data_IF_902829619304
#
_entry.id   IF_902829619304
#
_cell.length_a   1.000
_cell.length_b   1.000
_cell.length_c   1.000
_cell.angle_alpha   90.00
_cell.angle_beta   90.00
_cell.angle_gamma   90.00
#
_symmetry.space_group_name_H-M   'P 1'
#
loop_
_entity.id
_entity.type
_entity.pdbx_description
1 polymer ?
#
# COMPACT_ATOMS: atom_id res chain seq x y z
N UNK A 1 32.77 16.47 11.58
CA UNK A 1 31.64 16.61 11.02
C UNK A 1 30.29 16.12 11.50
N UNK A 2 29.15 16.67 12.22
CA UNK A 2 28.21 15.60 12.22
C UNK A 2 27.44 15.40 11.20
N UNK A 3 27.56 13.90 11.15
CA UNK A 3 26.48 13.52 9.66
C UNK A 3 25.82 13.78 9.41
N UNK A 4 25.39 14.22 8.22
CA UNK A 4 24.08 14.87 8.15
C UNK A 4 23.02 13.81 8.36
N UNK A 5 21.95 13.64 8.87
CA UNK A 5 20.65 12.69 9.21
C UNK A 5 19.72 12.99 8.78
N UNK A 6 19.74 12.98 6.99
CA UNK A 6 18.54 13.35 5.94
C UNK A 6 18.49 12.12 5.34
N UNK A 7 17.31 11.84 5.09
CA UNK A 7 16.48 10.81 4.30
C UNK A 7 15.89 11.00 3.50
N UNK A 8 15.88 10.40 2.08
CA UNK A 8 14.88 10.66 0.90
C UNK A 8 13.53 9.58 1.23
N UNK A 9 12.20 10.01 1.14
CA UNK A 9 11.45 8.83 0.85
C UNK A 9 10.54 8.93 -0.17
N UNK A 10 10.40 7.83 -1.16
CA UNK A 10 9.95 8.21 -2.38
C UNK A 10 9.20 6.87 -2.70
N UNK A 11 7.47 6.48 -2.51
CA UNK A 11 6.40 5.70 -2.20
C UNK A 11 6.21 5.74 -3.80
N UNK A 12 5.53 4.46 -4.05
CA UNK A 12 4.60 4.22 -5.17
C UNK A 12 3.43 5.61 -5.06
N UNK A 13 2.78 5.91 -6.14
CA UNK A 13 1.86 6.75 -6.32
C UNK A 13 0.55 6.09 -5.72
N UNK A 14 0.08 5.01 -4.71
CA UNK A 14 -0.93 4.13 -4.21
C UNK A 14 -1.37 4.09 -3.14
N UNK A 15 -2.42 4.29 -2.40
CA UNK A 15 -2.42 4.23 -1.21
C UNK A 15 -2.22 3.51 -0.37
N UNK A 16 -2.13 2.04 -0.93
CA UNK A 16 -1.22 0.68 -0.07
C UNK A 16 0.18 1.16 0.08
N UNK A 17 0.52 1.70 -0.55
CA UNK A 17 1.90 2.29 -0.63
C UNK A 17 2.41 3.49 -0.18
N UNK A 18 1.81 4.41 -0.43
CA UNK A 18 2.33 5.73 0.32
C UNK A 18 1.87 5.42 1.98
N UNK A 19 0.86 4.53 2.44
CA UNK A 19 0.91 5.03 3.66
C UNK A 19 1.70 4.31 4.49
N UNK A 20 1.90 2.83 4.30
CA UNK A 20 2.93 2.41 5.29
C UNK A 20 4.42 2.81 5.19
N UNK A 21 4.97 3.65 3.57
CA UNK A 21 6.42 4.08 3.39
C UNK A 21 6.24 5.44 4.22
N UNK A 22 4.96 6.15 4.50
CA UNK A 22 5.47 7.44 5.45
C UNK A 22 5.03 7.19 6.76
N UNK A 23 4.25 5.92 7.00
CA UNK A 23 4.64 5.54 8.68
C UNK A 23 6.17 5.30 8.96
N UNK A 24 6.53 4.61 8.05
CA UNK A 24 8.45 4.10 8.43
C UNK A 24 8.98 5.94 8.17
N UNK A 25 8.36 6.63 7.62
CA UNK A 25 9.13 7.76 7.59
C UNK A 25 9.21 8.72 8.57
N UNK A 26 7.67 8.53 9.24
CA UNK A 26 7.44 8.69 10.65
C UNK A 26 8.50 8.55 11.60
N UNK A 27 8.80 7.39 11.54
CA UNK A 27 10.19 6.22 12.83
C UNK A 27 10.88 6.88 12.56
N UNK A 28 11.94 6.94 11.29
CA UNK A 28 12.65 7.90 11.12
C UNK A 28 12.87 9.39 11.91
N UNK A 29 11.92 9.96 11.64
CA UNK A 29 11.92 11.48 12.52
C UNK A 29 11.88 11.19 13.99
N UNK A 30 11.30 10.18 14.57
CA UNK A 30 11.13 9.93 15.78
C UNK A 30 12.45 9.36 16.96
N UNK A 31 13.19 8.66 15.21
CA UNK A 31 14.71 8.44 15.72
C UNK A 31 15.70 9.57 15.13
N UNK A 32 15.30 10.87 14.79
CA UNK A 32 16.06 11.83 15.28
C UNK A 32 16.77 12.14 13.35
N UNK A 33 15.83 11.37 12.53
CA UNK A 33 16.24 12.36 10.92
C UNK A 33 15.48 13.36 10.95
N UNK A 34 16.40 13.96 9.77
CA UNK A 34 14.98 14.88 9.13
C UNK A 34 14.44 14.24 7.86
N UNK A 35 13.42 14.07 7.30
CA UNK A 35 12.76 13.83 6.41
C UNK A 35 11.95 14.32 5.34
N UNK A 36 12.81 14.11 4.20
CA UNK A 36 11.98 14.53 2.59
C UNK A 36 11.04 13.40 2.31
N UNK A 37 10.10 13.74 2.28
CA UNK A 37 8.86 12.54 1.91
C UNK A 37 8.48 13.20 0.19
N UNK A 38 8.95 12.23 -0.68
CA UNK A 38 7.98 12.87 -2.31
C UNK A 38 6.88 12.35 -2.53
N UNK A 39 6.07 12.87 -2.77
CA UNK A 39 4.95 12.57 -3.67
C UNK A 39 4.47 13.27 -4.59
N UNK A 40 3.87 12.35 -5.66
CA UNK A 40 3.44 12.64 -7.37
C UNK A 40 2.31 14.03 -7.04
N UNK A 41 2.28 15.17 -7.70
CA UNK A 41 1.43 16.39 -7.59
C UNK A 41 0.43 15.61 -7.46
N UNK A 42 -0.16 14.87 -8.18
CA UNK A 42 -1.60 14.23 -7.72
C UNK A 42 -1.59 13.49 -6.39
N UNK A 43 -1.22 13.05 -6.03
CA UNK A 43 -1.28 12.21 -4.28
C UNK A 43 -1.11 13.53 -3.62
N UNK A 44 0.12 14.32 -3.95
CA UNK A 44 0.34 15.42 -2.80
C UNK A 44 -1.35 16.14 -3.38
N UNK A 45 -1.95 16.75 -3.67
CA UNK A 45 -3.12 17.43 -3.78
C UNK A 45 -4.31 16.75 -3.45
N UNK A 46 -4.37 15.44 -3.30
CA UNK A 46 -4.62 14.51 -2.62
C UNK A 46 -5.33 15.04 -1.08
N UNK A 47 -3.76 14.43 -0.38
CA UNK A 47 -3.38 14.52 0.90
C UNK A 47 -3.64 15.74 1.17
N UNK A 48 -3.36 17.01 0.43
CA UNK A 48 -3.92 18.54 1.07
C UNK A 48 -5.41 18.23 1.24
N UNK A 49 -5.75 18.21 0.30
CA UNK A 49 -7.43 18.30 0.57
C UNK A 49 -8.18 17.65 1.39
N UNK A 50 -7.21 15.87 1.53
CA UNK A 50 -8.15 15.41 3.20
C UNK A 50 -7.30 15.62 4.36
N UNK A 51 -6.25 16.59 4.44
CA UNK A 51 -6.17 17.08 5.60
C UNK A 51 -4.74 18.40 5.15
N UNK A 52 -5.34 19.69 5.31
CA UNK A 52 -4.79 21.12 4.69
C UNK A 52 -3.35 20.67 6.19
N UNK A 53 -3.44 20.31 7.05
CA UNK A 53 -2.64 20.86 8.14
C UNK A 53 -1.14 19.35 7.82
N UNK A 54 -1.16 18.65 7.31
CA UNK A 54 -0.06 17.72 6.38
C UNK A 54 0.41 18.49 6.18
N UNK A 55 0.64 19.63 5.25
CA UNK A 55 1.54 20.51 4.59
C UNK A 55 1.73 21.97 4.87
N UNK A 56 0.88 22.40 5.72
CA UNK A 56 0.90 23.89 6.48
C UNK A 56 2.23 24.08 7.33
N UNK A 57 2.96 24.39 7.18
CA UNK A 57 3.78 25.91 7.31
C UNK A 57 5.44 24.62 7.25
N UNK A 58 5.45 24.06 6.16
CA UNK A 58 6.04 23.10 5.25
C UNK A 58 6.82 24.50 4.12
N UNK A 59 7.26 25.56 4.48
CA UNK A 59 7.67 26.57 3.54
C UNK A 59 8.95 25.88 3.12
N UNK A 60 9.65 26.67 2.08
CA UNK A 60 11.14 26.35 1.38
C UNK A 60 12.05 26.01 1.90
N UNK A 61 12.26 25.74 3.46
CA UNK A 61 13.48 25.56 4.11
C UNK A 61 13.67 23.98 4.57
N UNK A 62 14.76 23.48 4.70
CA UNK A 62 14.86 22.22 4.55
C UNK A 62 14.29 21.66 6.03
N UNK A 63 13.97 20.19 6.05
CA UNK A 63 13.21 19.62 7.40
C UNK A 63 14.59 19.35 8.82
N UNK A 64 13.97 19.80 9.89
CA UNK A 64 14.87 19.99 10.70
C UNK A 64 15.29 18.03 11.02
N UNK A 65 15.76 17.61 12.08
CA UNK A 65 16.13 16.45 13.34
C UNK A 65 14.37 16.10 13.67
N UNK A 66 13.89 14.80 13.23
CA UNK A 66 12.73 14.86 14.05
C UNK A 66 11.36 15.69 13.19
N UNK A 67 11.62 16.04 12.05
CA UNK A 67 10.73 16.61 10.77
C UNK A 67 10.22 15.64 9.78
N UNK A 68 9.04 15.72 9.35
CA UNK A 68 9.01 14.97 8.02
C UNK A 68 8.06 16.19 6.73
N UNK A 69 9.28 16.24 5.81
CA UNK A 69 8.70 17.47 4.83
C UNK A 69 8.21 16.71 3.91
N UNK A 70 7.14 17.29 3.15
CA UNK A 70 6.86 16.59 1.97
C UNK A 70 7.23 17.37 0.93
N UNK A 71 7.31 16.62 -0.24
CA UNK A 71 7.44 17.35 -1.42
C UNK A 71 6.73 17.13 -2.99
N UNK A 72 6.54 17.68 -3.43
CA UNK A 72 5.42 16.95 -4.34
C UNK A 72 6.66 16.95 -6.27
N UNK A 73 6.49 15.89 -6.83
CA UNK A 73 7.33 15.87 -7.85
C UNK A 73 6.20 15.67 -8.79
N UNK A 74 6.00 16.11 -10.49
CA UNK A 74 5.19 15.23 -11.50
C UNK A 74 5.23 13.92 -11.96
N UNK A 75 4.82 12.97 -11.74
CA UNK A 75 4.47 11.57 -12.17
C UNK A 75 4.33 11.93 -13.82
N UNK A 76 4.57 13.02 -14.80
CA UNK A 76 4.30 13.23 -16.18
C UNK A 76 3.47 12.31 -16.86
N UNK A 77 2.59 11.79 -15.81
CA UNK A 77 0.98 11.30 -16.02
C UNK A 77 -0.08 12.41 -16.36
N UNK A 78 -0.65 12.59 -17.71
CA UNK A 78 -1.88 13.07 -18.58
C UNK A 78 -2.70 13.30 -16.86
N UNK A 79 -3.13 14.84 -16.86
CA UNK A 79 -4.20 15.07 -15.89
C UNK A 79 -5.39 14.56 -15.66
N UNK A 80 -5.73 14.12 -17.49
CA UNK A 80 -7.51 13.41 -17.42
C UNK A 80 -7.58 11.98 -17.36
N UNK A 81 -5.59 11.31 -17.16
CA UNK A 81 -5.90 9.84 -17.48
C UNK A 81 -6.23 9.44 -16.14
N UNK A 82 -6.38 8.03 -16.40
CA UNK A 82 -6.85 6.81 -15.81
C UNK A 82 -5.72 6.04 -14.68
N UNK A 83 -5.23 7.02 -13.50
CA UNK A 83 -4.04 7.08 -12.65
C UNK A 83 -4.00 5.19 -11.93
N UNK A 84 -5.69 4.28 -12.30
CA UNK A 84 -5.34 2.61 -11.66
C UNK A 84 -5.03 1.89 -13.15
N UNK A 85 -5.08 2.38 -14.21
CA UNK A 85 -3.55 1.84 -15.04
C UNK A 85 -2.57 2.00 -14.83
N UNK A 86 -1.74 0.67 -13.85
CA UNK A 86 -1.00 0.62 -13.35
C UNK A 86 0.46 0.75 -14.39
N UNK A 87 0.14 -0.06 -14.77
CA UNK A 87 1.24 -0.26 -16.14
C UNK A 87 1.52 0.94 -17.27
N UNK A 88 0.55 1.78 -17.36
CA UNK A 88 0.94 3.26 -18.27
C UNK A 88 1.31 4.45 -17.25
N UNK A 89 0.87 4.43 -15.69
CA UNK A 89 1.72 5.42 -14.99
C UNK A 89 2.87 5.08 -14.53
N UNK A 90 3.70 3.46 -14.26
CA UNK A 90 4.87 3.22 -14.19
C UNK A 90 5.48 3.29 -15.46
N UNK A 91 4.54 3.44 -16.76
CA UNK A 91 5.73 4.25 -17.94
C UNK A 91 5.71 5.70 -17.83
N UNK A 92 5.07 6.31 -17.42
CA UNK A 92 5.38 7.89 -17.26
C UNK A 92 6.22 8.22 -16.15
N UNK A 93 6.45 7.40 -14.77
CA UNK A 93 6.90 7.70 -13.81
C UNK A 93 8.51 7.60 -14.06
N UNK A 94 8.63 5.98 -15.03
CA UNK A 94 9.43 5.76 -15.30
C UNK A 94 10.87 6.73 -16.37
N UNK A 95 10.00 7.92 -17.03
CA UNK A 95 10.19 9.16 -18.00
C UNK A 95 10.50 10.15 -16.60
N UNK A 96 9.67 9.89 -16.10
CA UNK A 96 9.16 11.49 -15.20
C UNK A 96 10.19 11.84 -14.01
N UNK A 97 10.15 10.55 -13.11
CA UNK A 97 10.85 10.90 -11.91
C UNK A 97 12.77 10.99 -12.10
N UNK A 98 13.67 9.90 -12.76
CA UNK A 98 15.12 10.26 -12.77
C UNK A 98 15.29 11.52 -12.90
N UNK A 99 15.00 12.27 -13.93
CA UNK A 99 15.33 13.55 -13.71
C UNK A 99 15.35 14.42 -12.34
N UNK A 100 13.89 14.29 -11.70
CA UNK A 100 13.37 15.21 -10.60
C UNK A 100 14.26 14.51 -9.23
N UNK A 101 14.63 12.83 -9.20
CA UNK A 101 15.35 12.43 -8.40
C UNK A 101 17.10 12.85 -8.24
N UNK A 102 17.72 13.03 -9.83
CA UNK A 102 18.98 13.36 -9.58
C UNK A 102 18.81 14.96 -9.26
N UNK A 103 17.98 15.65 -9.36
CA UNK A 103 17.96 17.51 -9.14
C UNK A 103 18.00 17.14 -7.74
N UNK A 104 16.76 16.14 -6.50
CA UNK A 104 16.86 16.11 -5.63
C UNK A 104 18.29 15.78 -4.72
N UNK A 105 19.07 14.59 -5.11
CA UNK A 105 19.67 14.32 -4.78
C UNK A 105 21.47 14.95 -4.77
N UNK A 106 21.16 16.12 -6.00
CA UNK A 106 22.32 16.90 -6.36
C UNK A 106 21.69 18.46 -4.96
N UNK A 107 20.78 18.49 -5.15
CA UNK A 107 20.51 20.08 -4.03
C UNK A 107 20.38 19.93 -2.88
N UNK A 108 20.25 18.08 -2.28
CA UNK A 108 20.41 17.96 -1.11
C UNK A 108 21.49 17.59 -0.23
N UNK A 109 21.22 17.14 1.04
CA UNK A 109 22.48 16.35 1.88
C UNK A 109 21.95 15.07 1.93
N UNK A 110 21.63 14.21 1.31
CA UNK A 110 20.78 13.25 1.95
C UNK A 110 22.30 11.80 2.41
N UNK A 111 21.93 11.13 3.57
CA UNK A 111 22.65 10.28 3.41
C UNK A 111 21.89 8.79 3.23
N UNK A 112 20.75 8.86 3.53
CA UNK A 112 20.08 7.59 2.85
C UNK A 112 18.89 7.55 1.98
N UNK A 113 18.30 7.34 1.00
CA UNK A 113 17.22 6.87 0.18
C UNK A 113 16.41 5.45 0.39
N UNK A 114 15.25 5.92 0.82
CA UNK A 114 14.45 4.62 1.11
C UNK A 114 12.98 4.90 0.21
N UNK A 115 12.60 3.77 -1.12
CA UNK A 115 11.81 3.94 -1.91
C UNK A 115 11.21 2.81 -1.95
N UNK A 116 9.64 2.70 -2.41
CA UNK A 116 8.73 1.70 -3.00
C UNK A 116 9.34 0.79 -3.73
N UNK A 117 9.30 -0.80 -3.44
CA UNK A 117 10.08 -1.62 -4.55
C UNK A 117 9.38 -1.10 -5.96
N UNK A 118 8.52 -0.57 -5.82
CA UNK A 118 7.80 -0.11 -7.52
C UNK A 118 8.64 0.26 -8.32
N UNK A 119 9.59 1.01 -7.55
CA UNK A 119 10.37 2.28 -7.92
C UNK A 119 12.00 2.11 -8.14
N UNK A 120 12.33 0.75 -7.64
CA UNK A 120 13.53 0.32 -7.76
C UNK A 120 14.54 1.21 -8.19
N UNK A 121 14.39 1.28 -9.32
CA UNK A 121 15.32 1.93 -10.96
C UNK A 121 16.09 2.93 -10.40
N UNK A 122 14.93 4.28 -10.03
CA UNK A 122 16.06 5.50 -8.85
C UNK A 122 16.77 5.15 -8.21
N UNK A 123 16.99 4.04 -7.37
CA UNK A 123 18.12 3.83 -6.40
C UNK A 123 19.59 3.74 -6.83
N UNK A 124 19.41 3.56 -8.36
CA UNK A 124 20.92 3.79 -9.24
C UNK A 124 21.21 5.10 -9.18
N UNK A 125 20.89 5.98 -9.11
CA UNK A 125 20.83 7.31 -9.08
C UNK A 125 21.71 8.05 -7.22
N UNK A 126 20.67 7.27 -6.37
CA UNK A 126 21.31 7.64 -5.00
C UNK A 126 22.39 6.77 -5.04
N UNK A 127 22.55 5.62 -5.08
CA UNK A 127 23.89 4.64 -5.07
C UNK A 127 25.31 5.31 -5.76
N UNK A 128 25.06 6.13 -7.26
CA UNK A 128 26.26 6.80 -7.62
C UNK A 128 26.65 7.78 -6.96
N UNK A 129 25.63 8.97 -6.22
CA UNK A 129 25.67 9.39 -4.97
C UNK A 129 26.92 9.34 -3.93
N UNK A 130 26.73 8.03 -3.85
CA UNK A 130 27.35 7.24 -2.45
C UNK A 130 26.41 7.49 -1.17
N UNK A 131 25.33 7.30 -1.58
CA UNK A 131 23.62 7.04 -0.11
C UNK A 131 23.63 5.57 -0.35
N UNK A 132 23.58 5.16 1.19
CA UNK A 132 22.60 3.76 1.74
C UNK A 132 21.53 3.72 0.82
N UNK A 133 21.02 2.81 0.13
CA UNK A 133 19.52 2.53 -0.56
C UNK A 133 19.45 1.68 0.19
N UNK A 134 17.59 1.70 -0.10
CA UNK A 134 17.02 0.68 0.74
C UNK A 134 15.49 0.50 -0.08
N UNK A 135 14.98 -0.28 -0.30
CA UNK A 135 13.57 -0.58 -1.45
C UNK A 135 12.81 -1.10 0.04
N UNK A 136 11.45 -0.66 -0.03
CA UNK A 136 10.11 -1.35 0.96
C UNK A 136 8.94 -2.03 0.18
N UNK A 137 8.84 -2.99 0.74
CA UNK A 137 7.97 -3.93 0.18
C UNK A 137 6.67 -3.70 1.10
N UNK A 138 5.34 -2.82 1.12
CA UNK A 138 4.37 -2.98 1.77
C UNK A 138 3.38 -4.33 2.23
N UNK A 139 3.99 -5.54 1.32
CA UNK A 139 3.03 -6.85 1.72
C UNK A 139 3.95 -7.76 2.40
N UNK A 140 3.17 -8.89 2.02
CA UNK A 140 3.70 -9.98 2.82
C UNK A 140 5.03 -10.82 2.36
N UNK A 141 5.84 -11.74 3.21
CA UNK A 141 7.30 -11.51 2.45
C UNK A 141 6.80 -12.96 1.93
N UNK A 142 6.17 -13.51 1.80
CA UNK A 142 6.00 -14.90 0.75
C UNK A 142 5.45 -14.18 -0.67
N UNK A 143 4.91 -13.32 -0.95
CA UNK A 143 5.04 -12.67 -2.34
C UNK A 143 6.44 -11.84 -3.08
N UNK A 144 6.73 -11.58 -1.59
CA UNK A 144 8.07 -11.28 -1.81
C UNK A 144 9.30 -12.11 -2.18
N UNK A 145 9.59 -13.12 -1.64
CA UNK A 145 10.43 -14.33 -1.64
C UNK A 145 9.89 -15.11 -3.35
N UNK A 146 8.19 -15.38 -3.64
CA UNK A 146 8.14 -15.73 -4.89
C UNK A 146 8.69 -14.73 -6.20
N UNK A 147 8.66 -13.13 -5.56
CA UNK A 147 9.29 -12.63 -6.74
C UNK A 147 10.58 -12.45 -7.07
N UNK A 148 11.54 -12.74 -6.21
CA UNK A 148 13.31 -12.63 -5.78
C UNK A 148 13.20 -14.34 -6.76
N UNK A 149 12.39 -15.53 -6.56
CA UNK A 149 12.78 -16.90 -7.37
C UNK A 149 12.43 -16.22 -8.80
N UNK A 150 11.56 -15.37 -9.38
CA UNK A 150 11.15 -15.45 -11.21
C UNK A 150 12.32 -15.22 -11.43
N UNK A 151 13.55 -15.27 -11.38
CA UNK A 151 14.45 -15.03 -12.23
C UNK A 151 14.85 -16.38 -12.66
N UNK A 152 15.12 -17.53 -11.24
CA UNK A 152 15.66 -18.72 -11.07
C UNK A 152 14.44 -19.58 -11.78
N UNK A 153 13.08 -19.23 -11.76
CA UNK A 153 12.18 -20.02 -12.48
C UNK A 153 12.00 -19.96 -13.86
N UNK A 154 12.08 -18.18 -14.27
CA UNK A 154 12.48 -18.37 -15.52
C UNK A 154 13.63 -19.13 -16.27
N UNK A 155 14.78 -18.74 -15.65
CA UNK A 155 16.21 -19.28 -16.08
C UNK A 155 15.95 -21.14 -16.26
N UNK A 156 15.49 -21.80 -15.04
CA UNK A 156 14.74 -22.92 -15.45
C UNK A 156 13.58 -23.43 -16.05
N UNK A 157 12.95 -22.58 -17.02
CA UNK A 157 12.07 -22.65 -17.93
C UNK A 157 10.55 -23.15 -17.44
N UNK A 158 11.03 -22.65 -15.88
CA UNK A 158 9.31 -23.64 -15.58
C UNK A 158 8.30 -21.68 -15.45
N UNK A 159 8.65 -20.96 -15.76
CA UNK A 159 7.90 -19.81 -16.56
C UNK A 159 8.68 -19.37 -18.02
N UNK A 160 7.97 -19.03 -18.78
CA UNK A 160 8.17 -18.13 -19.82
C UNK A 160 8.62 -16.59 -19.56
N UNK A 161 9.21 -15.50 -20.49
CA UNK A 161 9.04 -14.54 -20.16
C UNK A 161 8.10 -13.38 -19.74
N UNK A 162 6.98 -14.14 -20.07
CA UNK A 162 5.58 -12.67 -19.64
C UNK A 162 5.09 -13.71 -18.41
N UNK A 163 5.89 -14.55 -17.48
CA UNK A 163 5.40 -15.04 -16.05
C UNK A 163 4.37 -15.98 -16.33
N UNK A 164 4.24 -16.69 -17.35
CA UNK A 164 3.10 -17.76 -17.52
C UNK A 164 4.02 -19.41 -17.68
N UNK A 165 2.83 -20.19 -16.73
CA UNK A 165 3.58 -20.93 -16.41
C UNK A 165 3.77 -22.36 -17.81
N UNK A 166 4.88 -22.64 -18.02
CA UNK A 166 5.61 -23.62 -18.87
C UNK A 166 5.14 -25.07 -18.98
N UNK A 167 4.05 -25.52 -18.09
CA UNK A 167 3.96 -27.10 -17.52
C UNK A 167 4.68 -27.41 -16.71
N UNK A 168 5.84 -27.31 -16.53
CA UNK A 168 6.98 -27.73 -15.17
C UNK A 168 6.62 -27.28 -13.79
N UNK A 169 6.91 -28.01 -13.26
CA UNK A 169 6.29 -28.52 -11.44
C UNK A 169 6.94 -26.96 -11.19
N UNK A 170 6.55 -26.00 -10.40
CA UNK A 170 6.90 -24.89 -10.06
C UNK A 170 7.16 -25.52 -8.16
N UNK A 171 8.12 -24.77 -7.80
CA UNK A 171 8.36 -24.99 -6.15
C UNK A 171 7.26 -24.14 -5.51
N UNK A 172 7.33 -24.59 -3.93
CA UNK A 172 6.89 -24.01 -3.10
C UNK A 172 7.39 -22.64 -2.73
N UNK A 173 6.74 -21.80 -2.44
CA UNK A 173 7.70 -20.36 -1.52
C UNK A 173 7.53 -21.25 0.39
N UNK A 174 8.68 -21.26 0.98
CA UNK A 174 8.57 -22.00 2.68
C UNK A 174 8.11 -23.04 1.99
N UNK A 175 6.69 -23.30 2.92
CA UNK A 175 5.90 -24.15 3.26
C UNK A 175 4.58 -23.62 2.05
N UNK A 176 4.43 -22.89 1.78
CA UNK A 176 3.63 -22.30 0.82
C UNK A 176 3.10 -23.12 -0.50
N UNK A 177 2.42 -23.53 -1.19
CA UNK A 177 2.37 -23.53 -2.44
C UNK A 177 2.03 -23.29 -3.64
N UNK A 178 3.03 -22.79 -4.36
CA UNK A 178 3.05 -21.08 -5.68
C UNK A 178 2.22 -21.49 -6.36
N UNK A 179 0.73 -20.25 -5.73
CA UNK A 179 -0.05 -20.21 -7.17
C UNK A 179 -0.02 -19.14 -7.63
N UNK A 180 -0.16 -18.67 -8.69
CA UNK A 180 0.78 -17.50 -9.56
C UNK A 180 -0.52 -16.76 -10.06
N UNK A 181 -1.97 -17.47 -9.81
CA UNK A 181 -2.76 -17.03 -10.51
C UNK A 181 -3.65 -16.00 -9.73
N UNK A 182 -3.61 -15.44 -8.19
CA UNK A 182 -3.61 -14.01 -7.75
C UNK A 182 -2.83 -12.94 -7.23
N UNK A 183 -1.59 -13.18 -8.34
CA UNK A 183 -0.54 -12.34 -8.11
C UNK A 183 -0.65 -11.13 -9.42
N UNK A 184 -0.49 -10.19 -8.75
CA UNK A 184 -0.87 -8.98 -9.58
C UNK A 184 -0.44 -9.18 -10.99
N UNK A 185 0.55 -9.54 -11.75
CA UNK A 185 0.86 -9.75 -13.21
C UNK A 185 0.18 -10.97 -14.05
N UNK A 186 -0.79 -11.43 -13.00
CA UNK A 186 -1.67 -12.54 -13.80
C UNK A 186 -3.28 -11.86 -13.18
N UNK A 187 -3.88 -11.15 -12.34
CA UNK A 187 -4.74 -11.01 -11.69
C UNK A 187 -5.47 -9.48 -12.34
N UNK A 188 -4.39 -8.65 -12.06
CA UNK A 188 -4.59 -7.31 -12.63
C UNK A 188 -4.86 -6.60 -13.75
N UNK A 189 -5.51 -6.32 -14.42
CA UNK A 189 -5.91 -5.46 -15.83
C UNK A 189 -6.18 -6.60 -16.89
N UNK A 190 -5.87 -5.83 -18.21
CA UNK A 190 -5.94 -6.78 -19.35
C UNK A 190 -4.52 -7.80 -19.24
N UNK A 191 -4.87 -8.86 -20.19
CA UNK A 191 -3.66 -9.39 -20.53
C UNK A 191 -2.77 -8.58 -20.64
N UNK A 192 -2.26 -7.24 -22.12
CA UNK A 192 -1.50 -6.71 -22.17
C UNK A 192 -0.78 -5.84 -20.81
N UNK A 193 -1.54 -5.37 -20.37
CA UNK A 193 -1.47 -4.94 -18.74
C UNK A 193 -0.77 -6.05 -17.55
N UNK A 194 -1.40 -6.87 -17.90
CA UNK A 194 -0.40 -8.66 -16.83
C UNK A 194 0.87 -8.74 -17.51
N UNK A 195 1.29 -8.66 -18.87
CA UNK A 195 2.46 -8.46 -19.53
C UNK A 195 3.37 -7.66 -18.81
N UNK A 196 3.01 -6.49 -19.09
CA UNK A 196 3.71 -5.46 -18.80
C UNK A 196 3.98 -5.17 -17.57
N UNK A 197 3.21 -5.52 -16.40
CA UNK A 197 3.24 -5.45 -14.87
C UNK A 197 4.38 -6.41 -14.90
N UNK A 198 3.96 -8.02 -15.00
CA UNK A 198 5.30 -9.07 -15.06
C UNK A 198 6.71 -8.98 -15.39
N UNK A 199 6.65 -7.73 -16.48
CA UNK A 199 8.34 -7.40 -17.25
C UNK A 199 8.67 -5.94 -16.43
N UNK A 200 8.01 -5.56 -15.63
CA UNK A 200 8.06 -4.46 -14.69
C UNK A 200 8.85 -4.51 -13.18
N UNK A 201 7.90 -5.62 -12.84
CA UNK A 201 8.40 -6.41 -11.57
C UNK A 201 9.89 -7.43 -11.89
N UNK A 202 9.69 -8.02 -12.80
CA UNK A 202 10.91 -9.07 -13.01
C UNK A 202 12.06 -7.79 -13.40
N UNK A 203 11.52 -6.93 -13.79
CA UNK A 203 13.64 -5.79 -14.24
C UNK A 203 13.67 -4.96 -13.01
N UNK A 204 12.76 -5.04 -11.98
CA UNK A 204 12.76 -4.17 -10.85
C UNK A 204 13.33 -5.09 -10.04
N UNK A 205 13.11 -6.50 -9.93
CA UNK A 205 13.33 -7.64 -9.05
C UNK A 205 14.77 -8.05 -9.74
N UNK A 206 15.16 -7.93 -10.91
CA UNK A 206 16.60 -8.20 -11.21
C UNK A 206 17.78 -6.93 -10.86
N UNK A 207 16.89 -5.78 -10.57
CA UNK A 207 17.77 -4.46 -10.34
C UNK A 207 18.41 -4.90 -8.86
N UNK A 208 17.47 -5.53 -8.10
CA UNK A 208 17.65 -5.99 -6.46
C UNK A 208 18.84 -6.74 -6.34
N UNK A 209 19.09 -7.62 -7.44
CA UNK A 209 20.49 -8.31 -7.76
C UNK A 209 21.74 -7.62 -8.13
N UNK A 210 21.56 -6.25 -8.66
CA UNK A 210 22.80 -5.70 -9.04
C UNK A 210 23.39 -4.41 -8.27
N UNK A 211 23.68 -4.74 -7.04
CA UNK A 211 24.17 -3.98 -6.13
C UNK A 211 23.51 -2.85 -5.63
N UNK A 212 22.21 -2.30 -6.40
CA UNK A 212 21.83 -1.13 -6.22
C UNK A 212 20.98 -1.10 -4.86
N UNK A 213 20.93 -1.92 -4.12
CA UNK A 213 19.77 -1.55 -2.85
C UNK A 213 20.53 -2.60 -2.25
N UNK A 214 21.05 -2.05 -0.57
CA UNK A 214 21.67 -2.53 0.48
C UNK A 214 20.81 -2.71 1.42
N UNK A 215 19.63 -2.55 1.49
CA UNK A 215 18.36 -3.17 2.45
C UNK A 215 17.16 -3.24 1.67
N UNK A 216 16.70 -4.34 1.66
CA UNK A 216 14.69 -4.97 1.69
C UNK A 216 14.33 -5.09 2.50
N UNK A 217 13.56 -4.15 2.93
CA UNK A 217 12.71 -4.03 3.66
C UNK A 217 11.18 -4.32 3.51
N UNK A 218 10.55 -5.32 4.49
CA UNK A 218 8.94 -6.20 4.19
C UNK A 218 8.43 -5.65 5.88
N UNK A 219 7.16 -4.88 4.93
CA UNK A 219 5.82 -4.43 6.19
C UNK A 219 5.43 -6.04 6.92
N UNK A 220 5.95 -7.11 7.09
CA UNK A 220 5.49 -8.08 8.03
C UNK A 220 6.35 -8.18 9.16
N UNK A 221 5.50 -9.34 10.18
CA UNK A 221 6.56 -10.24 11.62
C UNK A 221 7.33 -10.96 11.20
N UNK A 222 8.65 -11.15 11.98
CA UNK A 222 9.12 -12.81 12.01
C UNK A 222 7.80 -14.01 12.50
N UNK A 223 7.09 -13.69 13.34
CA UNK A 223 5.94 -14.47 13.81
C UNK A 223 5.12 -15.16 12.76
N UNK A 224 4.81 -14.53 11.57
CA UNK A 224 4.02 -14.71 10.93
C UNK A 224 4.17 -15.60 9.77
N UNK A 225 6.20 -15.36 9.51
CA UNK A 225 6.54 -15.67 7.89
C UNK A 225 7.71 -15.76 8.23
N UNK A 226 8.31 -16.54 9.77
CA UNK A 226 9.08 -17.55 9.80
C UNK A 226 9.94 -18.52 9.04
N UNK A 227 9.10 -19.16 8.55
CA UNK A 227 9.54 -20.08 7.51
C UNK A 227 10.11 -19.47 6.27
N UNK A 228 10.00 -18.56 5.41
CA UNK A 228 9.80 -17.78 4.32
C UNK A 228 11.17 -17.19 4.81
N UNK A 229 11.22 -16.16 5.71
CA UNK A 229 12.34 -15.26 6.08
C UNK A 229 13.47 -16.10 6.37
N UNK A 230 13.23 -16.89 7.24
CA UNK A 230 14.63 -18.25 6.93
C UNK A 230 15.10 -18.39 5.74
N UNK A 231 14.27 -18.69 4.74
CA UNK A 231 15.01 -19.33 3.51
C UNK A 231 15.44 -18.18 2.52
N UNK A 232 14.85 -16.81 2.81
CA UNK A 232 15.52 -15.48 2.28
C UNK A 232 15.77 -14.27 3.74
N UNK A 233 16.52 -14.52 4.09
CA UNK A 233 17.78 -13.88 5.15
C UNK A 233 17.76 -12.35 4.47
N UNK A 234 17.66 -12.17 3.51
CA UNK A 234 17.98 -10.72 2.41
C UNK A 234 16.79 -9.76 2.97
N UNK A 235 15.20 -10.36 3.32
CA UNK A 235 14.32 -9.55 3.83
C UNK A 235 14.49 -9.36 5.12
N UNK A 236 14.25 -8.04 5.40
CA UNK A 236 14.67 -7.41 6.82
C UNK A 236 12.79 -7.28 6.94
N UNK A 237 12.16 -7.77 8.16
CA UNK A 237 11.30 -7.86 8.15
C UNK A 237 10.79 -6.42 9.37
N UNK A 238 9.87 -5.45 9.07
CA UNK A 238 9.58 -3.92 10.21
C UNK A 238 8.84 -4.05 10.30
N UNK A 239 7.20 -5.13 10.20
CA UNK A 239 6.41 -4.69 10.25
C UNK A 239 5.46 -5.26 11.21
N UNK A 240 4.05 -4.98 11.81
CA UNK A 240 3.03 -4.21 10.98
C UNK A 240 3.83 -2.81 11.35
N UNK A 241 3.49 -1.66 10.41
CA UNK A 241 3.34 -0.35 10.30
C UNK A 241 2.07 0.09 10.30
N UNK A 242 1.63 0.61 11.67
CA UNK A 242 0.17 0.57 12.33
C UNK A 242 -0.01 1.95 11.59
N UNK A 243 -0.73 2.03 10.06
CA UNK A 243 -0.70 3.87 9.45
C UNK A 243 -2.01 3.60 10.60
N UNK A 244 -2.61 5.32 10.76
CA UNK A 244 -3.28 5.77 11.32
C UNK A 244 -3.54 5.85 12.72
N UNK A 245 -2.85 5.01 13.67
CA UNK A 245 -2.47 5.13 15.28
C UNK A 245 -1.44 6.10 15.73
N UNK A 246 -1.06 6.87 14.56
CA UNK A 246 0.20 8.09 15.80
C UNK A 246 -0.72 9.01 15.92
N UNK A 247 -0.57 9.49 17.59
CA UNK A 247 -1.39 10.84 17.44
C UNK A 247 -0.42 12.18 17.27
N UNK A 248 -1.36 12.75 16.91
CA UNK A 248 -0.56 14.08 16.44
C UNK A 248 0.61 13.87 14.95
N UNK A 249 -0.03 12.93 14.55
CA UNK A 249 1.22 12.77 13.18
C UNK A 249 -0.15 12.47 12.15
N UNK A 250 -0.05 12.98 11.20
CA UNK A 250 -1.30 13.51 9.77
C UNK A 250 -0.94 11.95 9.42
N UNK A 251 -2.38 11.54 8.72
CA UNK A 251 -2.49 10.24 8.06
C UNK A 251 -3.00 10.56 6.71
N UNK A 252 -1.66 9.18 5.79
CA UNK A 252 -1.72 9.78 4.23
C UNK A 252 -2.89 9.09 3.72
N UNK A 253 -3.85 9.76 4.29
CA UNK A 253 -5.64 8.78 3.83
C UNK A 253 -5.70 9.98 2.61
N UNK A 254 -6.01 9.17 1.10
CA UNK A 254 -6.51 9.92 0.10
C UNK A 254 -7.71 11.00 0.59
N UNK A 255 -8.49 10.34 1.51
CA UNK A 255 -9.66 10.65 1.62
C UNK A 255 -9.96 11.22 2.80
N UNK A 256 -10.76 11.98 3.20
CA UNK A 256 -11.54 12.63 3.82
C UNK A 256 -12.06 11.36 4.88
N UNK A 257 -11.71 11.73 6.74
CA UNK A 257 -12.28 10.53 7.34
C UNK A 257 -13.86 10.48 7.29
N UNK A 258 -15.00 9.52 7.91
CA UNK A 258 -16.23 9.62 7.29
C UNK A 258 -16.37 8.57 8.88
N UNK A 259 -16.89 9.17 9.68
CA UNK A 259 -17.02 8.77 11.31
C UNK A 259 -18.66 8.49 11.60
N UNK A 260 -19.87 8.46 10.36
CA UNK A 260 -20.93 8.58 10.10
C UNK A 260 -21.24 7.02 10.53
N UNK A 261 -20.49 5.80 10.14
CA UNK A 261 -20.96 4.39 10.23
C UNK A 261 -20.58 3.95 11.63
N UNK A 262 -19.60 5.03 12.17
CA UNK A 262 -19.49 4.36 13.93
C UNK A 262 -20.37 4.13 14.86
N UNK A 263 -21.43 5.39 15.24
CA UNK A 263 -23.00 5.21 15.73
C UNK A 263 -23.62 4.35 15.05
N UNK A 264 -23.54 3.65 14.19
CA UNK A 264 -24.16 2.50 14.01
C UNK A 264 -23.61 1.10 13.88
N UNK A 265 -22.22 1.18 14.00
CA UNK A 265 -21.28 -0.10 14.93
C UNK A 265 -21.74 -0.41 16.52
N UNK A 266 -21.87 0.90 16.65
CA UNK A 266 -22.23 0.83 18.33
C UNK A 266 -23.27 0.57 18.72
N UNK A 267 -24.33 0.76 18.22
CA UNK A 267 -25.52 -0.12 18.08
C UNK A 267 -25.78 -1.65 17.76
N UNK A 268 -24.53 -2.02 17.32
CA UNK A 268 -24.34 -3.69 16.96
C UNK A 268 -24.21 -4.79 17.87
N UNK A 269 -25.01 -5.74 18.20
CA UNK A 269 -23.85 -6.63 18.97
C UNK A 269 -22.55 -6.96 18.77
N UNK A 270 -21.64 -7.35 19.68
CA UNK A 270 -20.07 -7.73 19.15
C UNK A 270 -20.56 -8.94 18.34
N UNK A 271 -19.22 -9.06 17.62
CA UNK A 271 -19.34 -9.61 16.35
C UNK A 271 -19.90 -9.99 15.82
N UNK A 272 -21.37 -9.44 15.17
CA UNK A 272 -22.46 -9.74 14.52
C UNK A 272 -22.03 -8.72 13.45
N UNK A 273 -21.43 -8.23 13.18
CA UNK A 273 -21.12 -7.22 11.90
C UNK A 273 -20.60 -8.01 10.75
N UNK A 274 -21.10 -8.21 9.50
CA UNK A 274 -20.24 -8.48 8.45
C UNK A 274 -19.21 -6.80 7.78
N UNK A 275 -18.26 -6.97 7.46
CA UNK A 275 -17.53 -5.71 6.86
C UNK A 275 -16.88 -6.31 6.11
N UNK A 276 -17.20 -5.67 4.74
CA UNK A 276 -16.72 -5.64 3.33
C UNK A 276 -16.34 -4.69 2.70
N UNK A 277 -15.19 -4.92 2.44
CA UNK A 277 -13.90 -3.82 1.64
C UNK A 277 -12.86 -4.66 0.37
N UNK A 278 -12.92 -4.21 -0.78
CA UNK A 278 -11.97 -4.91 -1.49
C UNK A 278 -11.06 -3.62 -1.73
N UNK A 279 -10.67 -2.38 -1.16
CA UNK A 279 -9.36 -1.82 -1.27
C UNK A 279 -9.64 -0.80 -1.88
N UNK A 280 -9.03 0.14 -2.54
CA UNK A 280 -9.03 1.21 -3.36
C UNK A 280 -8.92 0.89 -4.59
N UNK A 281 -8.60 -0.07 -5.25
CA UNK A 281 -8.03 -0.48 -6.98
C UNK A 281 -9.31 -1.59 -7.16
N UNK A 282 -9.26 -2.58 -6.38
CA UNK A 282 -10.59 -3.93 -7.09
C UNK A 282 -12.06 -3.18 -7.26
N UNK A 283 -12.48 -3.05 -7.98
CA UNK A 283 -13.84 -3.48 -8.87
C UNK A 283 -14.38 -4.34 -9.31
N UNK A 284 -15.44 -5.16 -8.46
CA UNK A 284 -16.17 -5.84 -8.54
C UNK A 284 -17.05 -5.73 -9.97
N UNK A 285 -17.56 -6.27 -11.05
CA UNK A 285 -17.94 -6.71 -11.91
C UNK A 285 -19.78 -6.83 -11.80
N UNK A 286 -20.32 -6.65 -12.06
CA UNK A 286 -22.38 -6.42 -12.10
C UNK A 286 -22.63 -7.74 -11.21
N UNK A 287 -21.86 -8.70 -12.40
CA UNK A 287 -22.42 -10.14 -11.51
C UNK A 287 -21.87 -10.27 -10.35
N UNK A 288 -20.55 -10.38 -10.05
CA UNK A 288 -20.20 -10.39 -8.39
C UNK A 288 -20.23 -9.26 -7.54
N UNK A 289 -20.96 -8.13 -8.15
CA UNK A 289 -21.68 -7.39 -6.94
C UNK A 289 -22.85 -8.00 -7.00
N UNK A 290 -23.42 -8.32 -7.40
CA UNK A 290 -25.53 -9.07 -7.51
C UNK A 290 -25.43 -10.18 -6.54
N UNK A 291 -24.49 -11.29 -7.08
CA UNK A 291 -24.07 -12.32 -5.96
C UNK A 291 -23.84 -12.22 -4.73
N UNK A 292 -22.69 -11.16 -4.58
CA UNK A 292 -21.77 -11.11 -3.05
C UNK A 292 -23.35 -9.85 -2.45
N UNK A 293 -24.27 -9.01 -3.06
CA UNK A 293 -25.21 -8.10 -2.56
C UNK A 293 -26.25 -9.40 -1.77
N UNK A 294 -26.35 -10.44 -2.72
CA UNK A 294 -27.55 -11.51 -2.69
C UNK A 294 -27.31 -12.52 -1.01
N UNK A 295 -25.78 -12.19 -1.23
CA UNK A 295 -25.59 -13.56 -0.12
C UNK A 295 -25.16 -12.48 1.05
N UNK A 296 -25.15 -11.30 1.25
CA UNK A 296 -25.64 -10.92 2.10
C UNK A 296 -26.83 -10.41 2.68
N UNK A 297 -27.96 -10.06 1.46
CA UNK A 297 -29.27 -10.27 1.90
C UNK A 297 -29.40 -11.65 2.61
N UNK A 298 -29.08 -12.69 2.16
CA UNK A 298 -29.21 -14.17 3.01
C UNK A 298 -28.99 -14.36 3.97
N UNK A 299 -27.62 -13.79 4.42
CA UNK A 299 -27.21 -14.01 5.93
C UNK A 299 -27.83 -13.70 6.35
N UNK A 300 -28.57 -12.58 6.58
CA UNK A 300 -29.51 -11.74 7.76
C UNK A 300 -28.77 -11.42 8.56
N UNK A 301 -27.48 -11.09 8.90
CA UNK A 301 -26.67 -10.21 9.09
C UNK A 301 -26.50 -8.94 9.07
N UNK A 302 -26.60 -7.79 9.92
CA UNK A 302 -25.93 -6.72 9.48
C UNK A 302 -24.64 -7.13 8.41
N UNK A 303 -24.37 -5.91 8.09
CA UNK A 303 -23.62 -5.26 6.83
C UNK A 303 -22.78 -4.19 6.79
N UNK A 304 -21.53 -3.66 7.12
CA UNK A 304 -20.99 -2.50 6.48
C UNK A 304 -19.98 -2.85 5.20
N UNK A 305 -20.63 -2.59 4.23
CA UNK A 305 -20.47 -2.60 2.76
C UNK A 305 -19.22 -1.34 2.41
N UNK A 306 -18.45 -1.26 2.33
CA UNK A 306 -17.14 0.22 1.76
C UNK A 306 -17.61 -0.39 -0.06
N UNK A 307 -17.96 0.74 -0.86
CA UNK A 307 -17.77 0.43 -2.29
C UNK A 307 -17.09 1.95 -2.71
N UNK A 308 -16.73 1.81 -3.78
CA UNK A 308 -16.17 3.01 -4.30
C UNK A 308 -17.14 3.71 -5.28
N UNK A 309 -17.42 4.56 -4.77
CA UNK A 309 -18.88 5.15 -5.27
C UNK A 309 -18.27 6.10 -6.41
N UNK A 310 -17.19 6.08 -6.84
CA UNK A 310 -16.33 7.19 -7.72
C UNK A 310 -16.94 7.09 -9.33
N UNK A 311 -18.48 6.20 -9.46
CA UNK A 311 -18.86 6.01 -10.83
C UNK A 311 -20.30 6.36 -11.12
N UNK A 312 -20.93 7.05 -11.87
CA UNK A 312 -22.25 7.38 -11.70
C UNK A 312 -23.59 6.24 -11.86
N UNK A 313 -22.75 4.51 -12.42
CA UNK A 313 -23.46 3.08 -12.05
C UNK A 313 -23.44 2.80 -10.50
N UNK A 314 -22.42 3.15 -9.95
CA UNK A 314 -22.39 3.22 -8.06
C UNK A 314 -23.31 4.02 -7.39
N UNK A 315 -23.68 5.13 -7.93
CA UNK A 315 -25.13 5.67 -7.60
C UNK A 315 -26.41 5.15 -8.17
N UNK A 316 -26.86 4.03 -8.91
CA UNK A 316 -27.19 3.24 -9.40
C UNK A 316 -27.43 1.90 -8.44
N UNK A 317 -25.94 1.65 -8.20
CA UNK A 317 -25.72 0.29 -7.35
C UNK A 317 -26.19 0.66 -5.74
N UNK A 318 -25.76 1.53 -5.01
CA UNK A 318 -26.32 2.36 -4.31
C UNK A 318 -27.97 2.53 -3.97
N UNK A 319 -28.62 2.99 -4.81
CA UNK A 319 -29.81 2.93 -5.04
C UNK A 319 -30.98 1.84 -4.84
N UNK A 320 -30.19 0.37 -5.51
CA UNK A 320 -30.39 -1.06 -5.37
C UNK A 320 -29.96 -1.56 -3.72
N UNK A 321 -29.15 -1.28 -3.41
CA UNK A 321 -28.73 -1.13 -2.39
C UNK A 321 -29.88 -0.89 -1.10
N UNK A 322 -30.04 -0.10 -1.23
CA UNK A 322 -31.14 1.04 -0.42
C UNK A 322 -32.19 0.09 -0.44
N UNK A 323 -32.39 -0.02 -1.93
CA UNK A 323 -33.96 -1.18 -1.90
C UNK A 323 -33.74 -2.74 -1.25
N UNK A 324 -32.38 -3.20 -1.40
CA UNK A 324 -32.31 -4.49 -0.63
C UNK A 324 -32.17 -4.33 0.64
N UNK A 325 -31.69 -3.69 1.21
CA UNK A 325 -31.53 -3.47 2.72
C UNK A 325 -33.21 -2.58 3.53
N UNK A 326 -33.75 -1.77 2.26
CA UNK A 326 -35.04 -1.63 2.97
C UNK A 326 -36.03 -2.60 2.96
N UNK A 327 -35.60 -3.79 2.76
CA UNK A 327 -36.77 -5.44 2.32
C UNK A 327 -36.14 -6.51 3.68
N UNK A 328 -35.28 -5.65 4.45
CA UNK A 328 -34.33 -6.60 5.53
C UNK A 328 -34.95 -5.77 6.85
N UNK A 329 -36.07 -5.71 7.09
CA UNK A 329 -36.20 -4.87 8.75
C UNK A 329 -37.62 -5.77 9.46
N UNK A 330 -37.38 -6.84 10.41
CA UNK A 330 -37.72 -7.02 10.94
C UNK A 330 -37.67 -6.88 12.58
N UNK A 331 -38.80 -5.89 13.00
CA UNK A 331 -38.82 -5.32 14.40
C UNK A 331 -38.84 -6.22 15.81
N UNK A 332 -38.30 -5.29 16.74
CA UNK A 332 -38.67 -5.26 18.16
C UNK A 332 -36.88 -5.35 19.01
N UNK A 333 -36.90 -4.73 20.49
CA UNK A 333 -36.87 -5.40 21.61
C UNK A 333 -35.34 -4.87 22.22
N UNK A 334 -35.74 -3.59 22.72
CA UNK A 334 -35.11 -2.93 23.56
C UNK A 334 -34.05 -3.80 24.97
N UNK A 335 -32.58 -3.19 25.39
CA UNK A 335 -32.46 -2.56 26.67
C UNK A 335 -31.66 -3.59 27.88
N UNK A 336 -30.52 -3.07 28.42
CA UNK A 336 -29.92 -2.45 29.65
C UNK A 336 -29.80 -3.86 30.52
N UNK A 337 -28.45 -4.04 31.19
CA UNK A 337 -27.52 -2.60 32.21
C UNK A 337 -26.36 -3.94 32.42
N UNK A 338 -25.21 -4.02 33.00
CA UNK A 338 -24.63 -4.16 33.73
C UNK A 338 -22.89 -3.70 33.53
N UNK A 339 -21.75 -2.80 33.15
CA UNK A 339 -20.71 -2.33 32.87
C UNK A 339 -19.95 -1.86 34.55
N UNK A 340 -20.38 -1.67 35.84
CA UNK A 340 -19.97 -1.04 36.95
C UNK A 340 -18.77 -2.54 37.75
N UNK A 341 -19.37 -3.79 37.35
CA UNK A 341 -18.59 -4.83 37.76
C UNK A 341 -17.57 -5.25 37.71
N UNK A 342 -16.63 -4.71 36.14
CA UNK A 342 -15.33 -4.98 35.66
C UNK A 342 -14.41 -4.24 36.12
N UNK A 343 -15.15 -2.87 36.32
CA UNK A 343 -13.97 -1.70 36.51
C UNK A 343 -13.61 -1.83 38.37
N UNK A 344 -14.50 -2.81 39.30
CA UNK A 344 -13.58 -2.90 40.68
C UNK A 344 -12.73 -3.73 40.18
N UNK A 345 -13.43 -5.21 39.42
CA UNK A 345 -12.07 -6.03 38.94
C UNK A 345 -10.84 -5.69 38.90
N UNK A 346 -10.26 -4.83 38.00
CA UNK A 346 -9.08 -4.02 37.25
C UNK A 346 -8.46 -2.97 38.21
N UNK A 347 -8.98 -3.11 39.82
CA UNK A 347 -8.06 -2.39 40.63
C UNK A 347 -7.54 -3.10 41.69
N UNK A 348 -7.56 -4.31 41.28
CA UNK A 348 -6.72 -5.28 41.87
C UNK A 348 -5.38 -5.60 41.74
#
# INVERSE_FOLDING_TARGET
>A
MASSTHALFIPYPAQGHVLPLLELAYRFADHGFAVTFVNTDHIHGQLVAASPDLVAGQGGAQPEPGQVHFVSVSDGFPADGDRNDLGTLTSALMCSLPAAVERMVENGQFCCVVVDYGLTWVLGIAKKAGMRTATHWPSCAAVMAAGLDLPVLIADGMLDKDGLPTGKQIPPVGDLPMNLAPLAWNAAGTEEAQKQIFRCLNNILKALGQDIVDVLLCNTVKELEEGILSQHPSIVPIGPLPTGLREGKPIGNFWPDDDSCLSWLDAQPDRSVVYVAFGSIAVLNQEQFHELARGLELSRRPFLWVDLLNDPAAMSRARELQQVASRSISKDGTSFNNLRDVIDAMKG
#
